data_IF_500361957726
#
_entry.id   IF_500361957726
#
_cell.length_a   1.000
_cell.length_b   1.000
_cell.length_c   1.000
_cell.angle_alpha   90.00
_cell.angle_beta   90.00
_cell.angle_gamma   90.00
#
_symmetry.space_group_name_H-M   'P 1'
#
loop_
_entity.id
_entity.type
_entity.pdbx_description
1 polymer ?
#
# COMPACT_ATOMS: atom_id res chain seq x y z
N UNK A 1 -84.70 -26.86 -1.06
CA UNK A 1 -83.21 -25.71 -1.20
C UNK A 1 -82.29 -25.90 -2.33
N UNK A 2 -81.81 -25.97 -3.25
CA UNK A 2 -80.95 -24.97 -4.08
C UNK A 2 -79.99 -24.39 -3.13
N UNK A 3 -78.52 -24.38 -3.90
CA UNK A 3 -77.74 -24.51 -4.84
C UNK A 3 -76.60 -24.81 -5.45
N UNK A 4 -76.60 -25.78 -6.84
CA UNK A 4 -75.09 -25.32 -7.34
C UNK A 4 -74.48 -24.01 -7.25
N UNK A 5 -73.10 -23.98 -6.85
CA UNK A 5 -72.22 -23.22 -7.69
C UNK A 5 -71.04 -23.50 -7.61
N UNK A 6 -70.51 -23.89 -8.91
CA UNK A 6 -69.64 -23.05 -9.83
C UNK A 6 -68.23 -23.39 -9.87
N UNK A 7 -67.94 -24.25 -10.88
CA UNK A 7 -66.24 -24.60 -11.02
C UNK A 7 -65.51 -22.81 -11.91
N UNK A 8 -64.79 -22.64 -11.09
CA UNK A 8 -63.48 -21.58 -11.60
C UNK A 8 -61.90 -21.91 -11.62
N UNK A 9 -61.91 -22.37 -12.40
CA UNK A 9 -60.51 -22.25 -13.23
C UNK A 9 -59.63 -20.73 -12.17
N UNK A 10 -58.52 -21.46 -11.22
CA UNK A 10 -57.41 -20.41 -11.80
C UNK A 10 -56.11 -21.77 -11.20
N UNK A 11 -55.35 -22.31 -12.62
CA UNK A 11 -54.58 -22.66 -12.78
C UNK A 11 -53.19 -22.18 -11.45
N UNK A 12 -53.15 -22.49 -10.88
CA UNK A 12 -51.71 -22.05 -9.67
C UNK A 12 -50.45 -23.21 -10.13
N UNK A 13 -50.01 -22.79 -11.61
CA UNK A 13 -48.38 -23.19 -11.55
C UNK A 13 -47.88 -21.99 -10.58
N UNK A 14 -47.44 -22.59 -9.85
CA UNK A 14 -46.54 -22.30 -8.89
C UNK A 14 -45.23 -21.82 -9.58
N UNK A 15 -45.34 -20.90 -10.76
CA UNK A 15 -43.86 -20.28 -10.87
C UNK A 15 -42.90 -20.40 -9.63
N UNK A 16 -42.29 -21.05 -9.56
CA UNK A 16 -41.32 -21.39 -8.31
C UNK A 16 -40.03 -20.75 -8.85
N UNK A 17 -39.77 -19.08 -9.14
CA UNK A 17 -38.45 -18.66 -9.40
C UNK A 17 -37.66 -19.03 -8.64
N UNK A 18 -36.77 -19.93 -9.31
CA UNK A 18 -35.34 -20.47 -8.50
C UNK A 18 -34.67 -19.18 -8.81
N UNK A 19 -34.98 -18.28 -7.54
CA UNK A 19 -34.01 -17.34 -7.18
C UNK A 19 -32.47 -18.16 -6.75
N UNK A 20 -31.35 -18.36 -8.00
CA UNK A 20 -30.19 -18.70 -7.54
C UNK A 20 -29.44 -17.76 -6.86
N UNK A 21 -29.77 -17.68 -5.70
CA UNK A 21 -29.19 -16.92 -4.97
C UNK A 21 -27.41 -17.37 -5.46
N UNK A 22 -27.00 -16.74 -6.28
CA UNK A 22 -25.38 -16.73 -6.75
C UNK A 22 -24.84 -15.96 -5.19
N UNK A 23 -24.38 -17.13 -3.91
CA UNK A 23 -23.76 -16.75 -2.79
C UNK A 23 -22.23 -15.98 -3.51
N UNK A 24 -22.11 -15.29 -3.78
CA UNK A 24 -20.53 -14.94 -3.65
C UNK A 24 -19.89 -16.24 -3.25
N UNK A 25 -19.03 -17.24 -3.54
CA UNK A 25 -18.52 -17.89 -2.78
C UNK A 25 -17.09 -17.57 -2.88
N UNK A 26 -16.83 -16.20 -1.43
CA UNK A 26 -15.61 -15.88 -1.22
C UNK A 26 -14.88 -17.22 -0.56
N UNK A 27 -14.00 -17.56 -1.02
CA UNK A 27 -12.84 -18.47 -0.52
C UNK A 27 -13.06 -17.95 1.26
N UNK A 28 -13.17 -18.56 2.38
CA UNK A 28 -13.18 -18.16 3.77
C UNK A 28 -11.41 -18.01 3.94
N UNK A 29 -11.24 -17.38 4.43
CA UNK A 29 -9.73 -16.47 5.23
C UNK A 29 -8.66 -18.01 5.61
N UNK A 30 -8.06 -17.83 5.28
CA UNK A 30 -7.22 -18.80 5.63
C UNK A 30 -6.84 -18.91 7.47
N UNK A 31 -6.61 -19.69 7.76
CA UNK A 31 -6.99 -20.34 10.04
C UNK A 31 -5.23 -19.32 10.14
N UNK A 32 -4.17 -19.63 9.09
CA UNK A 32 -2.79 -19.02 9.11
C UNK A 32 -3.00 -17.69 9.12
N UNK A 33 -3.43 -16.69 8.09
CA UNK A 33 -3.98 -15.33 7.57
C UNK A 33 -4.33 -14.72 9.22
N UNK A 34 -5.74 -15.39 9.07
CA UNK A 34 -6.26 -14.49 10.64
C UNK A 34 -5.26 -14.90 11.61
N UNK A 35 -5.02 -15.98 12.03
CA UNK A 35 -3.85 -15.75 13.04
C UNK A 35 -2.94 -15.07 13.26
N UNK A 36 -2.76 -14.67 12.20
CA UNK A 36 -1.28 -13.60 12.29
C UNK A 36 -1.83 -12.49 11.75
N UNK A 37 -3.29 -12.06 11.69
CA UNK A 37 -3.94 -10.71 12.03
C UNK A 37 -4.31 -10.31 13.24
N UNK A 38 -4.88 -11.54 14.42
CA UNK A 38 -5.38 -11.23 15.14
C UNK A 38 -3.89 -11.08 16.55
N UNK A 39 -2.86 -12.01 15.96
CA UNK A 39 -1.40 -11.91 16.84
C UNK A 39 -0.91 -10.64 16.65
N UNK A 40 -1.21 -9.84 15.59
CA UNK A 40 -0.61 -8.67 14.98
C UNK A 40 -1.42 -7.53 15.93
N UNK A 41 -2.93 -7.63 15.60
CA UNK A 41 -3.81 -7.04 16.51
C UNK A 41 -3.22 -6.84 18.20
N UNK A 42 -3.01 -7.98 18.82
CA UNK A 42 -2.45 -8.11 20.17
C UNK A 42 -1.05 -7.78 20.35
N UNK A 43 -0.64 -7.17 19.39
CA UNK A 43 0.68 -6.78 19.44
C UNK A 43 0.94 -5.05 19.07
N UNK A 44 0.03 -4.70 18.56
CA UNK A 44 0.00 -3.44 18.00
C UNK A 44 -0.57 -2.74 19.48
N UNK A 45 -0.18 -1.25 19.51
CA UNK A 45 -0.88 -0.34 20.72
C UNK A 45 -2.03 0.48 20.00
N UNK A 46 -2.94 0.80 19.88
CA UNK A 46 -3.38 1.61 19.59
C UNK A 46 -4.40 1.86 20.42
N UNK A 47 -5.45 3.10 19.90
CA UNK A 47 -6.57 4.11 21.13
C UNK A 47 -7.85 2.89 20.98
N UNK A 48 -8.76 1.97 21.16
CA UNK A 48 -9.87 1.77 20.66
C UNK A 48 -10.95 2.45 20.73
N UNK A 49 -10.84 3.90 21.28
CA UNK A 49 -11.97 4.70 21.16
C UNK A 49 -11.78 4.91 20.08
N UNK A 50 -10.80 5.55 19.49
CA UNK A 50 -10.65 5.99 17.86
C UNK A 50 -10.74 5.28 17.27
N UNK A 51 -10.23 3.86 17.09
CA UNK A 51 -9.90 2.62 15.89
C UNK A 51 -11.45 2.62 15.39
N UNK A 52 -11.44 2.73 14.00
CA UNK A 52 -12.83 2.26 13.46
C UNK A 52 -12.17 0.65 12.89
N UNK A 53 -11.30 0.14 12.69
CA UNK A 53 -11.05 -1.12 11.60
C UNK A 53 -10.31 -2.52 13.23
N UNK A 54 -9.48 -1.64 13.67
CA UNK A 54 -8.70 -3.35 14.58
C UNK A 54 -9.73 -3.44 15.82
N UNK A 55 -10.32 -2.38 16.11
CA UNK A 55 -11.44 -2.60 17.29
C UNK A 55 -12.31 -3.63 16.86
N UNK A 56 -12.65 -3.64 15.66
CA UNK A 56 -13.74 -5.04 15.13
C UNK A 56 -13.41 -6.07 14.80
N UNK A 57 -11.90 -6.05 14.83
CA UNK A 57 -11.72 -7.57 14.44
C UNK A 57 -12.19 -8.36 15.49
N UNK A 58 -12.34 -9.65 15.14
CA UNK A 58 -12.92 -10.34 15.94
C UNK A 58 -12.64 -12.23 15.31
N UNK A 59 -12.35 -13.00 16.52
CA UNK A 59 -12.36 -14.19 16.50
C UNK A 59 -12.92 -15.34 15.63
N UNK A 60 -14.46 -14.54 15.29
CA UNK A 60 -15.40 -15.77 15.01
C UNK A 60 -15.67 -15.56 13.77
N UNK A 61 -15.51 -14.75 13.05
CA UNK A 61 -15.83 -13.92 11.89
C UNK A 61 -14.28 -14.59 10.75
N UNK A 62 -15.25 -14.44 9.53
CA UNK A 62 -14.19 -14.36 8.28
C UNK A 62 -13.53 -13.14 8.51
N UNK A 63 -11.71 -13.28 8.56
CA UNK A 63 -11.22 -12.42 8.37
C UNK A 63 -11.20 -11.42 6.85
N UNK A 64 -11.48 -11.79 5.50
CA UNK A 64 -11.83 -11.36 5.02
C UNK A 64 -13.52 -10.53 4.34
N UNK A 65 -13.88 -10.85 5.81
CA UNK A 65 -14.61 -9.34 5.80
C UNK A 65 -14.54 -8.26 7.32
N UNK A 66 -13.29 -8.32 7.60
CA UNK A 66 -13.02 -7.38 8.37
C UNK A 66 -12.41 -5.73 7.97
N UNK A 67 -12.90 -5.14 8.27
CA UNK A 67 -12.42 -3.68 7.74
C UNK A 67 -10.96 -3.77 7.71
N UNK A 68 -10.39 -2.93 6.59
CA UNK A 68 -8.74 -2.89 6.42
C UNK A 68 -8.48 -4.21 5.79
N UNK A 69 -9.11 -5.49 5.65
CA UNK A 69 -8.24 -6.81 5.33
C UNK A 69 -8.94 -6.99 3.59
N UNK A 70 -8.25 -7.00 3.03
CA UNK A 70 -8.33 -7.41 1.07
C UNK A 70 -7.77 -8.73 1.39
N UNK A 71 -8.52 -9.81 0.81
CA UNK A 71 -8.20 -11.53 0.35
C UNK A 71 -8.61 -11.35 -0.87
N UNK A 72 -7.47 -12.11 -1.39
CA UNK A 72 -7.54 -13.48 -2.44
C UNK A 72 -8.72 -14.22 -3.01
N UNK A 73 -9.25 -14.87 -4.07
CA UNK A 73 -10.23 -15.97 -4.06
C UNK A 73 -9.65 -17.10 -3.30
N UNK A 74 -7.86 -16.87 -2.67
CA UNK A 74 -7.84 -18.45 -2.21
C UNK A 74 -7.27 -17.88 -0.44
N UNK A 75 -8.08 -16.69 -0.06
CA UNK A 75 -8.24 -16.85 1.46
C UNK A 75 -7.31 -16.00 1.89
N UNK A 76 -6.50 -16.06 1.18
CA UNK A 76 -4.86 -15.53 1.48
C UNK A 76 -4.70 -13.72 1.99
N UNK A 77 -4.60 -12.96 2.30
CA UNK A 77 -4.62 -11.54 2.97
C UNK A 77 -3.54 -11.33 1.98
N UNK A 78 -3.71 -10.29 0.85
CA UNK A 78 -2.92 -10.03 -0.48
C UNK A 78 -3.16 -8.27 0.16
N UNK A 79 -3.69 -7.58 0.92
CA UNK A 79 -3.76 -5.80 1.01
C UNK A 79 -4.77 -5.97 2.61
N UNK A 80 -3.77 -4.72 3.51
CA UNK A 80 -3.98 -4.59 4.50
C UNK A 80 -4.02 -2.74 4.65
N UNK A 81 -5.23 -2.35 5.47
CA UNK A 81 -5.04 -0.65 5.35
C UNK A 81 -5.80 -0.35 6.87
N UNK A 82 -4.44 -0.54 7.37
CA UNK A 82 -4.50 0.14 9.17
C UNK A 82 -4.45 1.58 9.21
N UNK A 83 -4.69 2.74 8.02
CA UNK A 83 -4.63 3.95 8.07
C UNK A 83 -5.66 4.56 9.21
N UNK A 84 -4.94 5.48 9.79
CA UNK A 84 -6.11 6.32 10.22
C UNK A 84 -6.71 5.79 11.92
N UNK A 85 -6.05 4.23 12.10
CA UNK A 85 -6.18 3.50 13.34
C UNK A 85 -5.50 3.78 14.75
N UNK A 86 -4.97 5.17 15.20
CA UNK A 86 -4.39 5.36 15.69
C UNK A 86 -3.26 4.34 16.59
N UNK A 87 -2.28 4.34 15.60
CA UNK A 87 -1.47 2.80 16.45
C UNK A 87 -0.23 3.94 16.50
N UNK A 88 0.37 3.76 17.84
CA UNK A 88 1.18 3.93 18.55
C UNK A 88 2.50 3.44 18.53
N UNK A 89 2.74 2.00 18.18
CA UNK A 89 3.95 1.31 18.47
C UNK A 89 3.40 -0.46 18.19
N UNK A 90 4.08 -1.22 18.52
CA UNK A 90 3.70 -2.63 17.99
C UNK A 90 4.71 -2.97 16.87
N UNK A 91 4.94 -2.05 16.24
CA UNK A 91 5.37 -2.91 15.03
C UNK A 91 7.49 -2.81 15.18
N UNK A 92 7.68 -3.80 15.12
CA UNK A 92 9.15 -4.27 15.16
C UNK A 92 8.90 -5.20 14.17
N UNK A 93 11.10 -5.72 14.41
CA UNK A 93 11.15 -6.99 13.45
C UNK A 93 10.44 -7.89 13.79
N UNK A 94 9.97 -8.81 14.94
CA UNK A 94 9.30 -9.35 15.27
C UNK A 94 7.91 -9.63 15.15
N UNK A 95 7.24 -8.15 14.79
CA UNK A 95 6.20 -8.58 14.48
C UNK A 95 5.53 -9.70 13.06
N UNK A 96 3.95 -10.02 13.49
CA UNK A 96 3.41 -11.05 12.86
C UNK A 96 2.71 -10.75 11.33
N UNK A 97 2.97 -9.03 11.02
CA UNK A 97 2.43 -8.65 9.98
C UNK A 97 3.60 -9.03 8.92
N UNK A 98 5.02 -9.61 8.77
CA UNK A 98 5.82 -9.96 8.42
C UNK A 98 5.24 -11.55 8.29
N UNK A 99 4.57 -12.10 8.67
CA UNK A 99 4.24 -13.92 8.61
C UNK A 99 3.19 -13.44 7.24
N UNK A 100 2.34 -12.08 6.85
CA UNK A 100 1.70 -12.48 6.16
C UNK A 100 2.28 -12.09 4.72
N UNK A 101 3.34 -13.20 3.99
CA UNK A 101 4.07 -12.99 2.88
C UNK A 101 3.30 -12.49 1.51
N UNK A 102 1.92 -12.72 1.27
CA UNK A 102 0.81 -12.76 0.37
C UNK A 102 0.75 -11.01 0.03
N UNK A 103 0.92 -10.06 1.21
CA UNK A 103 1.05 -9.02 1.08
C UNK A 103 1.21 -7.92 -0.38
N UNK A 104 0.43 -7.91 -0.95
CA UNK A 104 0.83 -6.97 -2.09
C UNK A 104 0.70 -5.27 -1.67
N UNK A 105 -0.52 -5.08 -0.98
CA UNK A 105 -1.33 -3.67 -0.47
C UNK A 105 -0.85 -3.96 1.05
N UNK A 106 -0.04 -2.42 1.42
CA UNK A 106 -0.21 -2.02 2.88
C UNK A 106 0.00 -1.08 3.15
N UNK A 107 -0.84 -0.29 3.55
CA UNK A 107 -0.99 0.93 4.28
C UNK A 107 -1.05 1.46 5.64
N UNK A 108 -0.42 1.86 6.11
CA UNK A 108 0.01 2.65 7.47
C UNK A 108 -0.14 3.76 7.93
N UNK A 109 -0.31 4.82 6.86
CA UNK A 109 -0.47 6.12 7.22
C UNK A 109 -1.16 7.08 7.86
N UNK A 110 -1.16 7.79 8.48
CA UNK A 110 -1.93 8.87 9.36
C UNK A 110 -2.34 7.88 10.74
N UNK A 111 -0.94 7.12 11.31
CA UNK A 111 -1.12 6.97 12.20
C UNK A 111 0.00 7.56 13.20
N UNK A 112 -0.04 7.13 14.73
CA UNK A 112 1.03 7.91 15.52
C UNK A 112 2.64 6.93 16.04
N UNK A 113 3.15 6.60 15.14
CA UNK A 113 4.51 5.65 14.95
C UNK A 113 5.41 6.60 15.47
N UNK A 114 5.14 8.20 16.68
CA UNK A 114 6.24 9.30 16.38
C UNK A 114 7.80 8.31 16.86
N UNK A 115 8.76 8.45 16.17
CA UNK A 115 9.92 8.19 16.25
C UNK A 115 10.51 6.59 16.29
N UNK A 116 9.57 6.15 15.73
CA UNK A 116 9.42 4.35 15.48
C UNK A 116 10.51 4.25 13.96
N UNK A 117 11.59 3.36 14.34
CA UNK A 117 12.22 2.97 13.08
C UNK A 117 11.96 2.09 12.43
N UNK A 118 11.59 2.22 10.87
CA UNK A 118 10.83 1.21 10.40
C UNK A 118 11.50 0.00 10.32
N UNK A 119 11.17 -1.25 10.34
CA UNK A 119 11.52 -2.05 10.70
C UNK A 119 12.21 -3.23 9.36
N UNK A 120 13.30 -3.74 9.54
CA UNK A 120 14.27 -4.19 8.00
C UNK A 120 13.53 -5.50 7.89
N UNK A 121 12.63 -5.82 8.63
CA UNK A 121 11.94 -7.50 8.14
C UNK A 121 10.81 -6.62 7.26
N UNK A 122 10.58 -5.57 6.62
CA UNK A 122 10.00 -5.36 5.66
C UNK A 122 10.58 -5.84 3.97
N UNK A 123 11.74 -6.15 4.26
CA UNK A 123 12.17 -6.95 3.13
C UNK A 123 12.15 -8.21 2.91
N UNK A 124 11.27 -8.78 3.81
CA UNK A 124 10.25 -10.26 3.69
C UNK A 124 9.32 -10.17 2.63
N UNK A 125 8.59 -9.08 2.83
CA UNK A 125 7.18 -8.61 2.25
C UNK A 125 7.53 -8.47 0.39
N UNK A 126 7.79 -8.94 -0.24
CA UNK A 126 9.26 -9.66 -1.41
C UNK A 126 7.56 -9.31 -2.96
N UNK A 127 6.05 -9.77 -2.25
CA UNK A 127 4.84 -9.45 -3.17
C UNK A 127 4.35 -7.75 -2.96
N UNK A 128 4.85 -6.76 -2.15
CA UNK A 128 4.42 -5.94 -1.70
C UNK A 128 4.62 -4.85 -3.20
N UNK A 129 3.44 -4.31 -3.76
CA UNK A 129 3.26 -3.50 -5.24
C UNK A 129 2.78 -2.03 -4.83
N UNK A 130 2.66 -1.98 -3.54
CA UNK A 130 1.88 -0.71 -2.91
C UNK A 130 2.41 -0.40 -1.36
N UNK A 131 3.28 -0.01 -1.34
CA UNK A 131 3.47 0.83 0.42
C UNK A 131 2.74 2.04 0.95
N UNK A 132 2.34 2.36 1.53
CA UNK A 132 2.09 3.68 2.30
C UNK A 132 2.44 3.72 3.87
N UNK A 133 3.49 4.42 4.26
CA UNK A 133 3.83 4.31 5.85
C UNK A 133 3.57 5.56 6.44
N UNK A 134 3.92 5.61 7.55
CA UNK A 134 4.11 6.57 8.64
C UNK A 134 5.32 7.06 8.68
N UNK A 135 5.48 8.51 9.20
CA UNK A 135 6.81 9.36 10.06
C UNK A 135 7.88 8.76 10.49
N UNK A 136 8.91 8.72 10.01
CA UNK A 136 10.26 8.11 10.06
C UNK A 136 11.02 7.84 9.21
N UNK A 137 12.28 7.49 9.43
CA UNK A 137 13.65 7.40 8.50
C UNK A 137 13.12 6.23 7.60
N UNK A 138 13.36 6.65 6.35
CA UNK A 138 13.42 5.46 5.24
C UNK A 138 14.79 4.50 5.13
N UNK A 139 14.87 3.45 5.67
CA UNK A 139 15.37 2.70 5.90
C UNK A 139 16.12 2.26 4.39
N UNK A 140 17.37 1.81 4.58
CA UNK A 140 18.31 1.08 3.28
C UNK A 140 17.86 -0.06 2.89
N UNK A 141 17.65 -0.80 3.75
CA UNK A 141 16.26 -2.25 3.30
C UNK A 141 15.18 -1.72 2.52
N UNK A 142 14.68 -0.91 3.15
CA UNK A 142 13.52 -0.72 1.72
C UNK A 142 13.56 -0.39 0.47
N UNK A 143 14.49 0.42 0.26
CA UNK A 143 15.50 0.59 -0.56
C UNK A 143 16.22 -0.42 -1.80
N UNK A 144 16.64 -1.69 -0.75
CA UNK A 144 17.67 -2.46 -1.62
C UNK A 144 17.02 -3.56 -1.85
N UNK A 145 16.11 -4.06 -1.18
CA UNK A 145 15.22 -5.19 -1.03
C UNK A 145 13.40 -5.33 -1.94
N UNK A 146 13.03 -4.12 -0.94
CA UNK A 146 11.89 -3.69 -1.25
C UNK A 146 10.75 -3.10 -2.94
N UNK A 147 12.51 -1.85 -3.24
CA UNK A 147 11.98 -1.33 -4.75
C UNK A 147 12.44 -2.39 -6.10
N UNK A 148 12.59 -3.94 -5.52
CA UNK A 148 12.94 -4.85 -6.65
C UNK A 148 11.38 -5.05 -7.51
N UNK A 149 10.50 -5.04 -6.27
CA UNK A 149 9.00 -5.67 -6.66
C UNK A 149 7.80 -4.39 -6.63
N UNK A 150 7.83 -3.31 -5.39
CA UNK A 150 7.63 -2.19 -5.84
C UNK A 150 7.22 -1.33 -6.91
N UNK A 151 5.88 -1.02 -7.17
CA UNK A 151 5.63 -0.58 -8.34
C UNK A 151 5.21 1.11 -7.46
N UNK A 152 4.64 0.94 -7.05
CA UNK A 152 4.40 2.46 -5.80
C UNK A 152 4.62 2.39 -4.51
N UNK A 153 5.57 3.33 -4.06
CA UNK A 153 6.02 3.75 -2.49
C UNK A 153 5.31 5.47 -2.50
N UNK A 154 4.41 5.30 -1.66
CA UNK A 154 3.80 6.83 -1.57
C UNK A 154 3.87 7.08 0.66
N UNK A 155 5.42 7.52 -0.02
CA UNK A 155 5.57 8.57 2.05
C UNK A 155 5.39 9.59 1.88
N UNK A 156 4.52 10.26 1.00
CA UNK A 156 4.29 11.75 1.31
C UNK A 156 3.61 12.09 2.54
N UNK A 157 3.59 13.66 2.56
CA UNK A 157 3.33 14.16 3.75
C UNK A 157 3.24 13.81 4.92
N UNK A 158 4.93 13.04 5.15
CA UNK A 158 5.81 12.81 6.41
C UNK A 158 6.63 13.66 6.86
N UNK A 159 6.87 13.41 7.84
CA UNK A 159 8.32 13.88 8.50
C UNK A 159 9.42 13.34 8.39
N UNK A 160 9.53 12.42 7.23
CA UNK A 160 10.72 12.29 7.00
C UNK A 160 12.07 12.88 7.12
N UNK A 161 13.23 11.98 7.44
CA UNK A 161 14.31 13.20 7.74
C UNK A 161 15.03 12.20 7.57
N UNK A 162 16.47 12.60 6.98
CA UNK A 162 17.73 11.50 6.08
C UNK A 162 17.64 11.75 5.15
N UNK A 163 18.90 11.09 4.21
CA UNK A 163 18.98 10.88 2.93
C UNK A 163 18.06 9.89 2.33
N UNK A 164 17.88 9.85 1.57
CA UNK A 164 17.40 8.80 0.65
C UNK A 164 18.58 7.68 -0.28
N UNK A 165 19.78 7.58 1.68
CA UNK A 165 20.66 6.76 0.77
C UNK A 165 20.34 5.07 0.24
N UNK A 166 20.74 4.72 -0.55
CA UNK A 166 20.93 3.71 -1.29
C UNK A 166 20.65 3.58 -2.50
N UNK A 167 21.75 2.66 -3.34
CA UNK A 167 21.59 2.15 -4.75
C UNK A 167 20.43 1.48 -4.59
N UNK A 168 19.54 2.15 -5.97
CA UNK A 168 18.48 1.31 -6.28
C UNK A 168 18.89 0.35 -6.96
N UNK A 169 18.45 -1.00 -7.21
CA UNK A 169 19.33 -2.16 -7.86
C UNK A 169 18.67 -2.01 -9.24
N UNK A 170 19.52 -2.38 -9.76
CA UNK A 170 19.33 -2.87 -11.57
C UNK A 170 18.49 -3.54 -11.42
N UNK A 171 17.11 -3.27 -12.78
CA UNK A 171 15.93 -3.92 -12.62
C UNK A 171 15.16 -3.13 -11.84
N UNK A 172 15.49 -2.42 -11.10
CA UNK A 172 14.45 -1.60 -10.02
C UNK A 172 12.66 -1.54 -10.83
N UNK A 173 11.89 -1.76 -10.10
CA UNK A 173 10.17 -1.84 -10.82
C UNK A 173 9.46 -0.50 -10.60
N UNK A 174 9.75 -0.04 -9.79
CA UNK A 174 9.35 1.11 -9.44
C UNK A 174 8.47 2.54 -10.43
N UNK A 175 7.52 2.61 -10.79
CA UNK A 175 6.65 3.37 -11.28
C UNK A 175 6.46 4.59 -10.85
N UNK A 176 6.08 4.63 -9.76
CA UNK A 176 5.50 5.78 -8.54
C UNK A 176 6.19 5.88 -7.27
N UNK A 177 7.04 6.99 -7.36
CA UNK A 177 7.47 7.16 -5.51
C UNK A 177 7.06 8.82 -5.12
N UNK A 178 6.70 9.09 -4.39
CA UNK A 178 5.87 10.19 -3.78
C UNK A 178 6.48 10.54 -2.11
N UNK A 179 7.30 11.45 -2.43
CA UNK A 179 7.78 11.91 -1.35
C UNK A 179 7.83 13.36 -1.12
N UNK A 180 6.97 13.93 -1.49
CA UNK A 180 6.36 15.17 -0.97
C UNK A 180 5.76 15.65 0.45
N UNK A 181 6.56 16.99 0.93
CA UNK A 181 5.53 17.00 1.87
C UNK A 181 6.50 16.02 3.21
N UNK A 182 7.70 16.08 3.17
CA UNK A 182 8.74 15.72 3.98
C UNK A 182 10.20 16.53 4.54
N UNK A 183 11.07 16.10 5.29
CA UNK A 183 12.29 16.78 5.78
C UNK A 183 13.37 15.94 5.47
N UNK A 184 13.01 15.57 4.18
CA UNK A 184 14.64 14.95 3.55
C UNK A 184 15.82 15.82 3.37
N UNK A 185 16.90 15.20 3.40
CA UNK A 185 18.20 16.41 3.37
C UNK A 185 19.03 15.07 2.47
N UNK A 186 20.25 15.77 1.98
CA UNK A 186 21.13 15.57 1.15
C UNK A 186 21.22 14.96 -0.47
N UNK A 187 21.58 14.38 -1.61
CA UNK A 187 21.06 14.04 -2.69
C UNK A 187 20.81 13.68 -2.91
N UNK A 188 19.43 13.36 -4.22
CA UNK A 188 18.93 12.52 -5.19
C UNK A 188 19.97 11.58 -5.48
N UNK A 189 20.00 9.95 -5.21
CA UNK A 189 20.98 9.12 -5.60
C UNK A 189 20.85 8.71 -7.09
N UNK A 190 22.01 8.88 -7.89
CA UNK A 190 21.81 8.38 -9.40
C UNK A 190 21.21 7.27 -10.28
N UNK A 191 21.66 6.29 -8.69
CA UNK A 191 20.87 5.16 -9.07
C UNK A 191 19.25 5.08 -9.09
N UNK A 192 18.74 6.10 -8.58
CA UNK A 192 16.95 5.86 -9.50
C UNK A 192 17.10 6.12 -10.67
N UNK A 193 18.08 6.33 -11.45
CA UNK A 193 17.80 5.30 -12.94
C UNK A 193 18.28 4.59 -13.49
N UNK A 194 18.03 3.81 -12.49
CA UNK A 194 17.99 2.07 -12.52
C UNK A 194 16.60 1.80 -12.50
N UNK A 195 15.57 2.37 -12.05
CA UNK A 195 14.09 2.76 -12.23
C UNK A 195 13.42 2.89 -13.25
N UNK A 196 14.09 2.29 -14.60
CA UNK A 196 13.69 2.46 -15.38
C UNK A 196 12.12 3.15 -16.58
N UNK A 197 11.12 2.45 -15.60
CA UNK A 197 9.96 2.11 -15.36
C UNK A 197 9.13 3.40 -14.82
N UNK A 198 10.03 4.19 -13.76
CA UNK A 198 9.33 5.47 -13.31
C UNK A 198 8.53 6.85 -14.05
N UNK A 199 8.08 6.81 -13.81
CA UNK A 199 6.62 7.69 -14.50
C UNK A 199 6.21 8.96 -13.60
N UNK A 200 5.86 8.81 -12.27
CA UNK A 200 5.80 10.09 -11.55
C UNK A 200 6.67 9.97 -9.97
N UNK A 201 7.18 10.80 -10.14
CA UNK A 201 8.56 10.96 -8.85
C UNK A 201 8.60 12.44 -8.70
N UNK A 202 7.54 12.86 -7.22
CA UNK A 202 7.79 14.12 -6.46
C UNK A 202 8.25 14.47 -5.10
N UNK A 203 8.57 15.58 -5.39
CA UNK A 203 9.56 15.81 -4.31
C UNK A 203 9.29 17.39 -4.41
N UNK A 204 9.41 18.07 -3.12
CA UNK A 204 9.03 20.01 -3.04
C UNK A 204 10.45 20.49 -2.16
N UNK A 205 10.86 21.67 -3.05
CA UNK A 205 12.79 21.54 -2.56
C UNK A 205 12.50 22.76 -0.83
N UNK A 206 10.81 22.20 -0.30
CA UNK A 206 11.04 22.55 0.83
C UNK A 206 11.13 21.75 1.85
N UNK A 207 11.48 20.50 1.15
CA UNK A 207 11.38 19.04 1.47
C UNK A 207 13.06 18.71 1.35
N UNK A 208 13.41 19.20 1.30
CA UNK A 208 14.84 19.09 0.90
C UNK A 208 16.22 19.99 2.11
N UNK A 209 16.60 20.14 2.95
CA UNK A 209 17.68 20.87 3.68
C UNK A 209 18.51 21.30 2.40
N UNK A 210 18.86 22.86 3.47
CA UNK A 210 19.31 23.76 2.98
C UNK A 210 21.00 23.34 2.11
N UNK A 211 21.34 22.87 1.11
CA UNK A 211 22.70 22.63 0.37
C UNK A 211 22.35 21.27 -0.12
N UNK A 212 20.94 20.66 -0.39
CA UNK A 212 21.04 19.54 -1.02
C UNK A 212 21.36 19.94 -2.50
N UNK A 213 21.92 18.99 -2.95
CA UNK A 213 22.16 19.17 -4.38
C UNK A 213 21.13 17.74 -5.39
N UNK A 214 20.82 18.25 -6.60
CA UNK A 214 20.56 17.51 -7.30
C UNK A 214 21.87 16.81 -8.09
N UNK A 215 21.55 15.90 -8.30
CA UNK A 215 23.22 15.24 -8.89
C UNK A 215 22.46 15.67 -10.21
N UNK A 216 23.65 16.24 -11.22
CA UNK A 216 22.94 16.52 -12.78
C UNK A 216 22.79 15.26 -13.50
N UNK A 217 21.79 15.22 -13.72
CA UNK A 217 21.32 13.68 -14.39
C UNK A 217 21.26 14.21 -15.75
N UNK A 218 21.38 13.54 -16.75
CA UNK A 218 21.83 13.91 -18.13
C UNK A 218 20.55 13.94 -19.10
N UNK A 219 20.04 14.94 -18.66
CA UNK A 219 18.89 14.76 -20.06
C UNK A 219 19.52 16.48 -20.30
N UNK A 220 21.31 16.58 -20.90
CA UNK A 220 20.89 17.49 -21.76
C UNK A 220 20.55 17.83 -23.23
N UNK A 221 19.85 19.07 -23.05
CA UNK A 221 19.29 19.77 -24.13
C UNK A 221 20.71 19.94 -25.05
N UNK A 222 21.33 19.06 -26.00
CA UNK A 222 21.93 19.20 -27.69
C UNK A 222 21.79 18.34 -28.42
N UNK A 223 21.01 18.37 -29.39
CA UNK A 223 21.58 17.60 -31.19
C UNK A 223 20.82 15.98 -30.77
N UNK A 224 19.89 16.26 -31.32
CA UNK A 224 19.36 14.86 -32.40
C UNK A 224 20.71 13.87 -32.41
N UNK A 225 20.70 12.56 -31.94
CA UNK A 225 20.70 11.63 -32.15
C UNK A 225 21.09 10.30 -31.09
N UNK A 226 20.21 10.04 -29.81
CA UNK A 226 19.97 8.64 -29.14
C UNK A 226 18.48 9.08 -29.10
N UNK A 227 17.63 7.70 -29.14
CA UNK A 227 16.94 7.08 -29.68
C UNK A 227 16.35 6.57 -28.39
N UNK A 228 17.24 6.47 -27.16
CA UNK A 228 16.50 5.41 -26.11
C UNK A 228 16.59 5.56 -24.46
N UNK A 229 16.54 6.66 -24.25
CA UNK A 229 16.00 7.36 -22.70
C UNK A 229 14.67 8.05 -23.06
N UNK A 230 13.73 7.26 -21.98
CA UNK A 230 12.76 7.70 -21.91
C UNK A 230 12.63 8.33 -20.59
N UNK A 231 13.04 9.85 -20.67
CA UNK A 231 12.97 10.64 -19.51
C UNK A 231 11.60 11.08 -19.08
N UNK A 232 10.62 10.19 -18.40
CA UNK A 232 9.38 10.14 -18.36
C UNK A 232 9.22 11.09 -16.63
N UNK A 233 9.45 11.69 -16.66
CA UNK A 233 10.00 12.31 -14.54
C UNK A 233 9.17 13.40 -15.04
N UNK A 234 8.23 13.90 -14.01
CA UNK A 234 7.53 15.03 -13.42
C UNK A 234 8.14 15.33 -12.05
N UNK A 235 8.85 16.72 -12.08
CA UNK A 235 9.24 16.86 -10.49
C UNK A 235 8.78 18.04 -10.58
N UNK A 236 7.84 18.01 -9.37
CA UNK A 236 6.97 19.84 -9.15
C UNK A 236 7.84 19.84 -7.99
N UNK A 237 8.24 21.93 -8.89
CA UNK A 237 8.79 22.56 -8.38
C UNK A 237 7.99 24.08 -7.97
N UNK A 238 7.60 24.43 -6.50
CA UNK A 238 6.27 25.58 -6.37
C UNK A 238 5.58 25.58 -7.66
N UNK A 239 4.97 24.67 -7.34
CA UNK A 239 3.97 24.19 -8.42
C UNK A 239 3.84 24.70 -10.12
N UNK A 240 5.54 24.69 -10.38
CA UNK A 240 5.64 24.21 -11.59
C UNK A 240 6.05 22.74 -11.90
N UNK A 241 5.10 22.40 -12.94
CA UNK A 241 5.12 21.16 -13.66
C UNK A 241 5.83 20.62 -14.32
N UNK A 242 7.52 20.34 -14.07
CA UNK A 242 9.01 20.25 -15.25
C UNK A 242 8.35 18.88 -15.63
N UNK A 243 7.70 18.18 -16.55
CA UNK A 243 7.56 17.49 -17.64
C UNK A 243 9.28 17.27 -18.83
N UNK A 244 9.49 16.16 -18.05
CA UNK A 244 10.94 16.37 -18.86
C UNK A 244 10.37 14.74 -20.30
N UNK A 245 10.85 15.25 -21.50
CA UNK A 245 10.28 14.15 -22.48
C UNK A 245 11.56 13.69 -23.17
#
# INVERSE_FOLDING_TARGET
MRTEIITWFFSIVTLTIFFSITIPVHSQCLEDQKSLLLQLKSSLEFDPDSSVKLVNWAGTDDCCQWNGVTCNRFGRVIGLDLNTDSISGGLNDSSSLFGLKFLEKLDLANNSFNFAEIPSSFGVLTNLRYLNLFTGTIPQCLVDKVTATLSVLNLQNNSLTGNIMGAFPEGCTLRTLELNGNKLEGEIPNSLANCANAEVITWREQDLALGTKLASYPCSMSSSNFSYLNCKYVIIWNDMVLVWA
#
